data_IF_123489264753
#
_entry.id   IF_123489264753
#
_cell.length_a   1.000
_cell.length_b   1.000
_cell.length_c   1.000
_cell.angle_alpha   90.00
_cell.angle_beta   90.00
_cell.angle_gamma   90.00
#
_symmetry.space_group_name_H-M   'P 1'
#
loop_
_entity.id
_entity.type
_entity.pdbx_description
1 polymer ?
#
# COMPACT_ATOMS: atom_id res chain seq x y z
N UNK A 1 20.12 -55.00 1.57
CA UNK A 1 20.95 -56.03 2.53
C UNK A 1 21.39 -54.61 3.74
N UNK A 2 21.07 -54.89 5.26
CA UNK A 2 20.53 -55.73 5.98
C UNK A 2 19.26 -55.53 6.78
N UNK A 3 18.46 -56.13 6.80
CA UNK A 3 16.97 -56.31 7.72
C UNK A 3 17.81 -56.46 9.51
N UNK A 4 17.70 -56.01 10.56
CA UNK A 4 17.52 -57.18 11.78
C UNK A 4 16.27 -56.64 12.70
N UNK A 5 15.48 -57.36 12.58
CA UNK A 5 14.31 -57.30 13.93
C UNK A 5 14.73 -58.15 15.08
N UNK A 6 14.25 -58.05 16.39
CA UNK A 6 13.38 -58.50 17.69
C UNK A 6 13.52 -57.48 18.59
N UNK A 7 12.67 -57.73 19.11
CA UNK A 7 11.40 -58.29 20.01
C UNK A 7 11.99 -58.53 21.84
N UNK A 8 10.88 -57.37 22.15
CA UNK A 8 10.24 -58.07 23.67
C UNK A 8 11.21 -58.00 25.19
N UNK A 9 11.43 -57.32 25.72
CA UNK A 9 11.17 -57.68 27.42
C UNK A 9 10.36 -56.82 28.21
N UNK A 10 9.72 -57.19 28.56
CA UNK A 10 8.52 -56.32 30.10
C UNK A 10 9.28 -56.94 31.58
N UNK A 11 10.01 -55.48 32.43
CA UNK A 11 9.71 -55.87 33.43
C UNK A 11 9.30 -54.56 34.79
N UNK A 12 8.57 -54.95 35.57
CA UNK A 12 8.26 -54.28 36.08
C UNK A 12 8.49 -53.54 37.32
N UNK A 13 8.42 -52.48 38.13
CA UNK A 13 8.34 -52.32 39.41
C UNK A 13 9.16 -50.59 39.67
N UNK A 14 8.12 -49.75 40.29
CA UNK A 14 8.19 -49.25 42.00
C UNK A 14 7.71 -47.89 41.78
N UNK A 15 6.69 -47.80 42.51
CA UNK A 15 5.85 -46.68 42.55
C UNK A 15 6.28 -46.00 43.71
N UNK A 16 6.78 -44.56 44.26
CA UNK A 16 6.92 -44.09 45.36
C UNK A 16 6.27 -42.74 45.19
N UNK A 17 5.64 -42.61 46.10
CA UNK A 17 4.65 -41.55 46.23
C UNK A 17 4.89 -40.05 46.00
N UNK A 18 4.72 -39.38 45.22
CA UNK A 18 5.00 -37.85 44.42
C UNK A 18 3.93 -37.22 45.49
N UNK A 19 4.01 -36.44 46.55
CA UNK A 19 2.70 -35.96 47.57
C UNK A 19 2.05 -34.90 46.41
N UNK A 20 1.22 -35.00 46.18
CA UNK A 20 0.46 -33.54 44.97
C UNK A 20 -0.19 -32.36 46.47
N UNK A 21 0.88 -31.07 46.22
CA UNK A 21 0.78 -29.93 46.67
C UNK A 21 -0.43 -29.89 45.87
N UNK A 22 -1.48 -29.50 46.72
CA UNK A 22 -2.87 -28.48 45.97
C UNK A 22 -2.01 -27.29 45.44
N UNK A 23 -1.93 -27.06 44.82
CA UNK A 23 -2.08 -25.42 44.03
C UNK A 23 -3.78 -25.54 44.40
N UNK A 24 -3.82 -24.48 44.36
CA UNK A 24 -5.00 -23.19 44.24
C UNK A 24 -5.05 -22.69 42.93
N UNK A 25 -6.15 -22.97 42.19
CA UNK A 25 -6.31 -21.98 40.88
C UNK A 25 -5.93 -21.08 41.71
N UNK A 26 -5.26 -19.57 41.05
CA UNK A 26 -5.30 -18.58 40.86
C UNK A 26 -5.79 -17.78 39.34
N UNK A 27 -6.90 -17.36 40.38
CA UNK A 27 -7.75 -16.69 39.67
C UNK A 27 -7.49 -15.15 38.90
N UNK A 28 -6.65 -15.49 38.30
CA UNK A 28 -6.16 -14.19 37.54
C UNK A 28 -7.02 -13.55 36.70
N UNK A 29 -7.67 -12.70 37.17
CA UNK A 29 -9.25 -12.05 36.42
C UNK A 29 -7.41 -10.77 35.26
N UNK A 30 -7.74 -11.50 34.29
CA UNK A 30 -7.16 -11.46 32.75
C UNK A 30 -7.98 -10.09 33.05
N UNK A 31 -7.45 -8.44 33.74
CA UNK A 31 -7.67 -7.34 33.11
C UNK A 31 -8.01 -7.01 31.56
N UNK A 32 -9.20 -6.88 30.68
CA UNK A 32 -9.14 -6.81 29.41
C UNK A 32 -7.59 -5.34 29.08
N UNK A 33 -6.93 -6.38 28.19
CA UNK A 33 -5.86 -5.09 28.03
C UNK A 33 -6.74 -4.15 26.86
N UNK A 34 -6.84 -2.68 26.99
CA UNK A 34 -7.33 -2.03 26.80
C UNK A 34 -6.85 -1.93 25.21
N UNK A 35 -7.48 -2.23 24.20
CA UNK A 35 -6.78 -2.25 23.02
C UNK A 35 -6.23 -0.77 22.55
N UNK A 36 -4.94 -0.57 22.05
CA UNK A 36 -4.15 0.95 21.84
C UNK A 36 -5.23 1.45 21.15
N UNK A 37 -5.35 2.78 21.85
CA UNK A 37 -6.19 3.60 21.36
C UNK A 37 -5.44 4.09 20.40
N UNK A 38 -5.50 3.73 19.03
CA UNK A 38 -5.57 4.51 17.79
C UNK A 38 -5.51 5.45 17.39
N UNK A 39 -4.23 6.43 17.16
CA UNK A 39 -4.75 8.04 17.48
C UNK A 39 -4.80 8.37 15.88
N UNK A 40 -5.83 9.41 15.71
CA UNK A 40 -6.55 10.42 15.08
C UNK A 40 -5.45 10.66 13.98
N UNK A 41 -5.16 10.35 12.73
CA UNK A 41 -4.62 10.64 11.41
C UNK A 41 -4.37 12.03 11.93
N UNK A 42 -2.86 12.43 11.35
CA UNK A 42 -2.94 13.98 11.23
C UNK A 42 -2.73 14.27 9.49
N UNK A 43 -3.30 15.10 9.41
CA UNK A 43 -3.32 15.54 8.25
C UNK A 43 -2.88 17.17 7.61
N UNK A 44 -1.84 17.33 6.97
CA UNK A 44 -1.44 18.61 6.71
C UNK A 44 -1.02 19.05 5.49
N UNK A 45 -0.55 20.11 5.08
CA UNK A 45 0.16 20.81 3.60
C UNK A 45 1.09 19.84 3.22
N UNK A 46 1.32 19.82 2.59
CA UNK A 46 2.92 19.17 1.94
C UNK A 46 4.09 20.53 2.33
N UNK A 47 5.09 20.19 2.94
CA UNK A 47 5.81 21.34 3.16
C UNK A 47 6.71 20.88 2.05
N UNK A 48 7.79 22.15 1.77
CA UNK A 48 9.01 22.19 0.85
C UNK A 48 10.00 20.44 0.84
N UNK A 49 9.79 20.16 1.61
CA UNK A 49 10.80 19.00 1.88
C UNK A 49 9.90 17.72 0.97
N UNK A 50 8.49 18.07 1.47
CA UNK A 50 7.89 16.99 0.56
C UNK A 50 7.51 17.26 -1.55
N UNK A 51 7.46 18.93 -1.42
CA UNK A 51 7.21 19.10 -2.88
C UNK A 51 8.64 18.65 -3.81
N UNK A 52 9.65 19.09 -2.75
CA UNK A 52 11.17 18.83 -3.22
C UNK A 52 11.28 17.10 -3.51
N UNK A 53 11.28 16.14 -2.64
CA UNK A 53 11.22 14.94 -2.59
C UNK A 53 9.98 14.39 -3.58
N UNK A 54 9.01 14.66 -4.04
CA UNK A 54 8.26 14.58 -5.10
C UNK A 54 8.65 15.11 -6.21
N UNK A 55 8.97 15.91 -6.54
CA UNK A 55 9.80 16.64 -8.06
C UNK A 55 10.97 15.31 -8.14
N UNK A 56 12.07 14.84 -7.19
CA UNK A 56 12.89 14.31 -7.63
C UNK A 56 12.45 12.57 -7.83
N UNK A 57 11.86 12.53 -7.75
CA UNK A 57 10.89 10.86 -7.62
C UNK A 57 9.98 11.51 -9.18
N UNK A 58 9.84 11.96 -9.31
CA UNK A 58 8.98 12.29 -10.50
C UNK A 58 9.58 12.26 -12.02
N UNK A 59 11.07 13.38 -11.43
CA UNK A 59 12.32 13.71 -12.38
C UNK A 59 12.73 12.05 -12.66
N UNK A 60 13.21 11.14 -11.60
CA UNK A 60 13.39 9.77 -11.68
C UNK A 60 12.90 8.87 -12.61
N UNK A 61 11.41 9.03 -12.28
CA UNK A 61 10.35 7.78 -13.45
C UNK A 61 10.31 8.24 -14.61
N UNK A 62 10.57 9.75 -15.20
CA UNK A 62 10.78 10.39 -16.27
C UNK A 62 11.47 10.38 -16.88
N UNK A 63 12.90 10.62 -16.28
CA UNK A 63 14.08 9.79 -16.96
C UNK A 63 14.44 8.47 -17.57
N UNK A 64 14.03 7.61 -16.27
CA UNK A 64 13.40 5.98 -16.84
C UNK A 64 12.73 5.73 -18.39
N UNK A 65 11.46 6.18 -17.70
CA UNK A 65 10.45 6.29 -18.81
C UNK A 65 11.17 6.75 -20.48
N UNK A 66 11.71 8.22 -20.35
CA UNK A 66 12.58 8.56 -21.67
C UNK A 66 13.36 7.51 -21.78
N UNK A 67 14.43 7.56 -21.31
CA UNK A 67 15.47 6.52 -21.63
C UNK A 67 14.75 4.92 -22.13
N UNK A 68 13.89 4.12 -21.31
CA UNK A 68 13.95 2.78 -21.44
C UNK A 68 12.67 2.42 -22.27
N UNK A 69 11.53 3.00 -22.05
CA UNK A 69 10.46 2.92 -23.09
C UNK A 69 9.93 4.04 -24.31
N UNK A 70 10.88 5.27 -24.24
CA UNK A 70 11.06 6.13 -25.78
C UNK A 70 9.87 7.43 -25.07
N UNK A 71 9.05 7.34 -24.28
CA UNK A 71 8.12 7.98 -23.73
C UNK A 71 8.11 8.85 -22.89
N UNK A 72 8.18 10.25 -22.89
CA UNK A 72 7.93 10.84 -21.76
C UNK A 72 7.07 10.79 -20.89
N UNK A 73 7.20 11.45 -19.68
CA UNK A 73 5.45 11.80 -18.46
C UNK A 73 4.76 12.56 -19.05
N UNK A 74 3.57 12.89 -19.12
CA UNK A 74 2.89 14.03 -19.75
C UNK A 74 2.24 14.74 -18.54
N UNK A 75 1.64 14.19 -17.36
CA UNK A 75 0.73 14.17 -16.31
C UNK A 75 -0.81 13.99 -16.59
N UNK A 76 -1.31 13.07 -17.86
CA UNK A 76 -2.13 12.69 -18.50
C UNK A 76 -2.58 11.12 -17.76
N UNK A 77 -3.72 10.42 -18.29
CA UNK A 77 -3.96 9.43 -18.53
C UNK A 77 -3.06 8.02 -19.12
N UNK A 78 -2.48 8.47 -20.01
CA UNK A 78 -1.48 7.75 -20.75
C UNK A 78 -0.14 7.73 -20.33
N UNK A 79 0.02 8.44 -18.82
CA UNK A 79 1.31 7.78 -18.02
C UNK A 79 0.17 6.67 -17.09
N UNK A 80 -0.62 6.55 -17.43
CA UNK A 80 -0.81 4.49 -16.87
C UNK A 80 0.14 3.78 -17.53
N UNK A 81 -0.14 3.71 -18.75
CA UNK A 81 0.53 3.20 -20.13
C UNK A 81 1.96 3.09 -19.69
N UNK A 82 2.47 4.18 -20.16
CA UNK A 82 4.18 4.42 -19.40
C UNK A 82 4.70 3.75 -18.14
N UNK A 83 3.81 4.05 -17.24
CA UNK A 83 3.62 3.06 -15.91
C UNK A 83 3.56 1.69 -15.51
N UNK A 84 2.70 1.08 -16.83
CA UNK A 84 2.29 -0.43 -17.00
C UNK A 84 3.51 -1.15 -17.84
N UNK A 85 4.03 0.00 -18.82
CA UNK A 85 5.62 -0.34 -19.91
C UNK A 85 6.61 -1.02 -18.95
N UNK A 86 6.94 0.58 -17.49
CA UNK A 86 7.82 0.28 -16.78
C UNK A 86 7.76 -1.03 -15.84
N UNK A 87 7.07 -1.30 -15.62
CA UNK A 87 6.71 -2.63 -14.53
C UNK A 87 6.64 -3.76 -15.51
N UNK A 88 5.60 -4.07 -16.38
CA UNK A 88 5.73 -4.90 -17.38
C UNK A 88 7.35 -5.66 -17.87
N UNK A 89 8.34 -4.37 -17.63
CA UNK A 89 9.67 -4.47 -19.04
C UNK A 89 10.23 -5.07 -17.42
N UNK A 90 10.37 -4.64 -16.49
CA UNK A 90 10.66 -4.92 -14.86
C UNK A 90 12.01 -3.61 -14.88
N UNK A 91 11.67 -2.37 -15.02
CA UNK A 91 12.94 -1.76 -15.12
C UNK A 91 12.84 -0.94 -14.05
N UNK A 92 12.37 -1.81 -12.91
CA UNK A 92 12.85 -1.17 -11.85
C UNK A 92 12.76 -2.61 -10.90
N UNK A 93 14.02 -2.65 -9.92
CA UNK A 93 13.78 -4.19 -9.56
C UNK A 93 12.66 -4.61 -8.07
N UNK A 94 12.50 -5.28 -7.76
CA UNK A 94 11.93 -5.62 -6.52
C UNK A 94 12.41 -5.17 -5.44
N UNK A 95 13.61 -4.84 -4.78
CA UNK A 95 14.09 -4.30 -3.76
C UNK A 95 14.86 -3.38 -3.85
N UNK A 96 14.23 -1.94 -4.82
CA UNK A 96 14.38 -0.67 -5.08
C UNK A 96 13.03 -0.24 -4.76
N UNK A 97 12.76 -0.52 -3.38
CA UNK A 97 11.55 0.62 -2.88
C UNK A 97 11.04 1.97 -3.24
N UNK A 98 12.53 2.54 -3.30
CA UNK A 98 12.66 4.32 -3.51
C UNK A 98 12.15 4.19 -5.12
N UNK A 99 12.28 3.60 -5.91
CA UNK A 99 11.83 3.84 -7.34
C UNK A 99 10.29 3.45 -7.55
N UNK A 100 9.85 2.20 -6.83
CA UNK A 100 8.45 1.83 -7.24
C UNK A 100 7.83 2.72 -5.75
N UNK A 101 8.27 3.33 -5.05
CA UNK A 101 7.28 4.79 -4.33
C UNK A 101 7.15 5.70 -5.17
N UNK A 102 8.61 5.63 -6.07
CA UNK A 102 8.34 7.02 -7.03
C UNK A 102 7.44 6.89 -8.49
N UNK A 103 7.30 5.55 -8.61
CA UNK A 103 6.07 5.10 -9.44
C UNK A 103 5.06 5.21 -8.75
N UNK A 104 4.81 5.60 -7.77
CA UNK A 104 3.37 5.73 -6.62
C UNK A 104 3.07 7.18 -6.46
N UNK A 105 3.95 8.15 -6.77
CA UNK A 105 4.10 9.70 -6.81
C UNK A 105 3.38 9.92 -8.34
N UNK A 106 3.69 9.20 -9.07
CA UNK A 106 3.67 9.79 -10.63
C UNK A 106 1.75 9.30 -11.20
N UNK A 107 1.69 7.89 -10.43
CA UNK A 107 0.20 7.84 -10.47
C UNK A 107 -0.57 8.75 -10.03
N UNK A 108 -0.17 9.21 -8.30
CA UNK A 108 -0.85 10.09 -7.92
C UNK A 108 -1.24 11.54 -8.63
N UNK A 109 -0.11 12.17 -9.11
CA UNK A 109 0.04 12.76 -10.17
C UNK A 109 -0.91 12.93 -11.49
N UNK A 110 -1.08 11.87 -11.78
CA UNK A 110 -2.52 11.38 -12.92
C UNK A 110 -3.81 11.43 -12.06
N UNK A 111 -3.96 11.29 -11.09
CA UNK A 111 -5.53 10.86 -9.95
C UNK A 111 -5.44 12.57 -9.86
N UNK A 112 -4.75 13.47 -9.26
CA UNK A 112 -4.47 14.84 -9.42
C UNK A 112 -5.14 15.56 -10.64
N UNK A 113 -4.42 15.07 -11.66
CA UNK A 113 -4.83 15.71 -13.26
C UNK A 113 -5.87 15.58 -13.25
N UNK A 114 -6.57 14.28 -13.38
CA UNK A 114 -7.94 13.93 -13.49
C UNK A 114 -9.09 14.83 -12.76
N UNK A 115 -8.79 14.66 -11.82
CA UNK A 115 -9.79 15.41 -10.37
C UNK A 115 -8.96 16.54 -10.03
N UNK A 116 -8.70 17.67 -10.75
CA UNK A 116 -7.74 18.82 -9.75
C UNK A 116 -8.70 19.69 -9.23
N UNK A 117 -10.03 19.54 -9.15
CA UNK A 117 -11.12 20.30 -8.59
C UNK A 117 -11.61 19.70 -6.84
N UNK A 118 -11.19 18.36 -7.12
CA UNK A 118 -11.53 17.02 -5.91
C UNK A 118 -11.01 17.09 -5.16
N UNK A 119 -9.54 16.94 -5.71
CA UNK A 119 -8.11 16.17 -5.00
C UNK A 119 -6.85 17.37 -4.76
N UNK A 120 -6.51 16.63 -3.24
CA UNK A 120 -5.47 17.83 -3.19
C UNK A 120 -4.03 16.66 -2.60
N UNK A 121 -2.66 16.75 -2.71
CA UNK A 121 -1.87 16.25 -2.37
C UNK A 121 -1.50 16.65 -0.56
N UNK A 122 -1.28 16.06 0.10
CA UNK A 122 -1.19 16.06 1.57
C UNK A 122 0.08 15.02 2.19
N UNK A 123 0.07 15.61 3.37
CA UNK A 123 0.71 14.78 4.15
C UNK A 123 0.12 14.16 5.05
N UNK A 124 -0.09 12.28 5.09
CA UNK A 124 -0.91 12.23 6.10
C UNK A 124 -0.18 11.45 7.57
N UNK A 125 -0.21 11.68 8.49
CA UNK A 125 0.42 10.58 9.05
C UNK A 125 -0.27 10.01 10.65
N UNK A 126 -0.37 8.92 10.64
CA UNK A 126 -0.89 8.20 11.73
C UNK A 126 0.64 7.17 12.71
N UNK A 127 -0.01 6.11 12.93
CA UNK A 127 0.54 5.31 13.73
C UNK A 127 1.53 4.21 13.08
N UNK A 128 1.29 4.17 12.16
CA UNK A 128 1.86 3.17 11.21
C UNK A 128 2.52 4.39 10.37
N UNK A 129 2.76 5.52 10.40
CA UNK A 129 3.64 6.84 10.05
C UNK A 129 3.43 7.29 9.24
N UNK A 130 4.23 8.63 8.44
CA UNK A 130 4.16 9.56 7.77
C UNK A 130 4.26 8.77 6.11
N UNK A 131 3.02 9.35 5.13
CA UNK A 131 3.11 9.25 3.85
C UNK A 131 2.76 10.59 3.28
N UNK A 132 2.93 10.80 1.55
CA UNK A 132 2.16 11.71 1.22
C UNK A 132 1.41 10.85 0.51
N UNK A 133 0.05 11.81 0.31
CA UNK A 133 -1.37 10.93 0.07
C UNK A 133 -2.19 11.96 -1.08
N UNK A 134 -3.05 11.29 -1.65
CA UNK A 134 -4.44 11.99 -2.40
C UNK A 134 -5.42 12.28 -1.50
N UNK A 135 -5.33 13.19 -1.03
CA UNK A 135 -6.93 13.29 -0.08
C UNK A 135 -7.99 14.33 -0.74
N UNK A 136 -9.32 14.12 -0.76
CA UNK A 136 -10.22 14.90 -1.26
C UNK A 136 -10.15 16.34 -0.30
N UNK A 137 -10.23 17.30 -0.98
CA UNK A 137 -10.64 18.45 -0.07
C UNK A 137 -11.34 18.56 0.45
N UNK A 138 -11.08 19.13 2.25
CA UNK A 138 -12.17 19.35 3.02
C UNK A 138 -12.88 18.16 3.85
N UNK A 139 -11.89 16.83 3.40
CA UNK A 139 -12.24 15.63 4.01
C UNK A 139 -11.05 15.39 5.10
N UNK A 140 -11.14 14.06 5.32
CA UNK A 140 -9.78 12.96 5.99
C UNK A 140 -9.85 11.79 4.45
N UNK A 141 -10.72 11.56 3.75
CA UNK A 141 -10.69 10.33 2.60
C UNK A 141 -9.30 10.81 1.66
N UNK A 142 -8.18 9.96 1.94
CA UNK A 142 -7.44 10.00 1.45
C UNK A 142 -7.13 8.66 0.76
N UNK A 143 -6.40 8.49 -0.63
CA UNK A 143 -5.66 7.67 -1.33
C UNK A 143 -4.14 7.50 -0.91
N UNK A 144 -3.34 6.56 -0.81
CA UNK A 144 -2.27 6.21 -0.70
C UNK A 144 -1.14 6.28 -1.90
N UNK A 145 -1.40 6.74 -3.04
CA UNK A 145 -0.55 6.21 -4.48
C UNK A 145 1.09 5.74 -4.43
N UNK A 146 1.42 6.10 -3.48
CA UNK A 146 2.89 6.13 -3.15
C UNK A 146 3.20 4.54 -2.70
N UNK A 147 1.99 4.29 -2.06
CA UNK A 147 2.39 2.65 -1.81
C UNK A 147 1.41 1.65 -2.35
N UNK A 148 0.40 2.00 -3.33
CA UNK A 148 -0.53 1.24 -3.97
C UNK A 148 0.37 0.19 -4.93
N UNK A 149 1.11 0.82 -5.72
CA UNK A 149 2.23 0.18 -6.42
C UNK A 149 3.26 -0.63 -5.68
N UNK A 150 3.80 -0.20 -4.98
CA UNK A 150 5.26 -0.87 -4.60
C UNK A 150 5.08 -1.93 -3.89
N UNK A 151 3.42 -1.81 -2.70
CA UNK A 151 2.93 -3.45 -2.33
C UNK A 151 3.20 -4.76 -3.11
N UNK A 152 2.64 -4.56 -4.32
CA UNK A 152 2.57 -5.34 -4.71
C UNK A 152 3.93 -5.72 -5.88
N UNK A 153 4.53 -4.94 -5.94
CA UNK A 153 5.66 -5.17 -6.63
C UNK A 153 6.79 -5.79 -5.84
N UNK A 154 6.63 -5.61 -4.67
CA UNK A 154 7.73 -5.96 -3.58
C UNK A 154 7.63 -7.34 -3.29
N UNK A 155 6.66 -8.17 -3.51
CA UNK A 155 6.25 -9.30 -3.47
C UNK A 155 6.70 -10.37 -5.37
N UNK A 156 7.34 -9.06 -5.90
CA UNK A 156 7.67 -9.81 -7.44
C UNK A 156 6.19 -9.70 -8.05
N UNK A 157 5.11 -9.08 -8.26
CA UNK A 157 4.02 -9.21 -8.83
C UNK A 157 3.98 -7.95 -10.10
N UNK A 158 3.71 -8.01 -10.74
CA UNK A 158 3.23 -7.11 -11.98
C UNK A 158 1.97 -6.76 -11.99
N UNK A 159 1.98 -5.61 -10.86
CA UNK A 159 0.57 -4.89 -11.04
C UNK A 159 -0.46 -4.07 -12.48
N UNK A 160 -1.97 -4.43 -11.99
CA UNK A 160 -2.13 -3.47 -13.65
C UNK A 160 -2.69 -2.49 -13.04
N UNK A 161 -1.79 -1.04 -13.74
CA UNK A 161 -1.69 0.48 -13.12
C UNK A 161 -2.77 0.50 -13.35
N UNK A 162 -3.74 0.44 -14.86
CA UNK A 162 -4.96 0.73 -14.93
C UNK A 162 -6.31 0.57 -14.35
N UNK A 163 -5.99 -0.77 -13.64
CA UNK A 163 -7.20 -1.47 -12.82
C UNK A 163 -7.11 -0.60 -11.34
N UNK A 164 -5.95 -0.72 -10.86
CA UNK A 164 -5.66 0.30 -9.88
C UNK A 164 -6.07 1.44 -9.72
N UNK A 165 -5.90 2.08 -10.80
CA UNK A 165 -6.03 3.40 -10.82
C UNK A 165 -7.73 3.19 -10.86
N UNK A 166 -8.37 2.87 -11.27
CA UNK A 166 -9.72 2.80 -11.54
C UNK A 166 -10.02 2.29 -10.15
N UNK A 167 -9.90 1.36 -9.66
CA UNK A 167 -10.75 0.72 -8.59
C UNK A 167 -10.46 1.66 -7.05
N UNK A 168 -8.72 2.85 -7.32
CA UNK A 168 -9.22 3.82 -6.27
C UNK A 168 -9.86 5.05 -6.61
N UNK A 169 -9.90 5.39 -7.75
CA UNK A 169 -11.17 6.09 -8.40
C UNK A 169 -12.54 5.90 -7.57
N UNK A 170 -12.78 4.61 -8.09
CA UNK A 170 -14.03 4.05 -7.59
C UNK A 170 -14.44 4.19 -5.86
N UNK A 171 -13.42 3.97 -5.25
CA UNK A 171 -13.40 3.85 -3.71
C UNK A 171 -14.25 5.47 -3.48
N UNK A 172 -13.31 6.34 -3.80
CA UNK A 172 -13.25 7.87 -4.19
C UNK A 172 -15.18 8.60 -4.93
N UNK A 173 -15.65 7.31 -5.14
CA UNK A 173 -16.99 7.85 -5.83
C UNK A 173 -18.00 8.73 -5.52
N UNK A 174 -18.07 9.30 -4.01
CA UNK A 174 -18.96 9.63 -3.35
C UNK A 174 -18.45 11.22 -3.53
N UNK A 175 -17.21 11.31 -3.40
CA UNK A 175 -16.77 12.96 -3.46
C UNK A 175 -16.31 13.47 -4.91
N UNK A 176 -15.97 12.53 -6.00
CA UNK A 176 -16.29 13.03 -6.93
C UNK A 176 -17.42 13.67 -7.59
N UNK A 177 -17.00 14.43 -9.02
CA UNK A 177 -17.74 15.52 -9.87
C UNK A 177 -18.65 14.67 -9.90
N UNK A 178 -20.31 14.59 -10.73
CA UNK A 178 -21.27 14.44 -10.84
C UNK A 178 -21.28 13.95 -12.07
N UNK A 179 -21.67 13.77 -13.35
CA UNK A 179 -22.23 14.15 -14.68
C UNK A 179 -23.68 14.84 -14.96
N UNK A 180 -24.15 15.55 -14.90
CA UNK A 180 -25.28 16.15 -15.25
C UNK A 180 -26.06 14.66 -15.56
N UNK A 181 -27.64 14.67 -15.06
CA UNK A 181 -28.42 13.86 -15.39
C UNK A 181 -28.25 12.34 -14.57
N UNK A 182 -27.22 12.11 -13.84
CA UNK A 182 -26.97 10.93 -12.54
C UNK A 182 -26.00 9.74 -13.49
N UNK A 183 -25.68 10.00 -14.50
CA UNK A 183 -24.77 9.46 -15.23
C UNK A 183 -23.29 9.26 -15.28
N UNK A 184 -23.06 9.56 -13.70
CA UNK A 184 -21.66 8.66 -13.29
C UNK A 184 -20.65 9.71 -13.26
N UNK A 185 -19.55 9.21 -13.10
CA UNK A 185 -18.26 10.53 -12.39
C UNK A 185 -18.06 11.25 -13.68
N UNK A 186 -17.63 12.33 -13.43
CA UNK A 186 -16.98 13.50 -14.19
C UNK A 186 -15.64 13.51 -14.44
N UNK A 187 -15.20 12.91 -15.47
CA UNK A 187 -13.39 12.61 -15.70
C UNK A 187 -13.46 14.27 -16.38
N UNK A 188 -12.22 14.42 -16.17
CA UNK A 188 -11.38 15.86 -16.49
C UNK A 188 -10.98 15.00 -17.70
N UNK A 189 -9.79 14.22 -17.68
CA UNK A 189 -9.14 13.51 -18.86
C UNK A 189 -9.82 12.78 -19.73
N UNK A 190 -9.36 12.46 -21.12
CA UNK A 190 -10.06 12.02 -22.04
C UNK A 190 -9.86 10.49 -21.62
N UNK A 191 -10.75 9.24 -21.86
CA UNK A 191 -11.04 7.88 -21.56
C UNK A 191 -10.24 7.55 -23.16
N UNK A 192 -9.43 6.81 -23.38
CA UNK A 192 -9.15 6.63 -24.80
C UNK A 192 -9.32 4.69 -24.66
#
# INVERSE_FOLDING_TARGET
MKFLSHLMAIALICAAPITIAQQSPLNVVSKPSAAPTQKEPVITDLGWMDNNRMEQETTKVNELAQTKTGTPLRRDLTDLDTLQRIINNELVEVDDHETQQALGVVLGNVMLADFPTTFEWKVYEDDLGRSRAICVKHTSSCLFPVTMLSRRMEVGTKPDVKKIYDEAILLMQKHLPKLPYDGGIMYKLPRN
#
